data_IF_807890679171
#
_entry.id   IF_807890679171
#
_cell.length_a   1.000
_cell.length_b   1.000
_cell.length_c   1.000
_cell.angle_alpha   90.00
_cell.angle_beta   90.00
_cell.angle_gamma   90.00
#
_symmetry.space_group_name_H-M   'P 1'
#
loop_
_entity.id
_entity.type
_entity.pdbx_description
1 polymer ?
#
# COMPACT_ATOMS: atom_id res chain seq x y z
N UNK A 1 19.83 -3.99 -7.69
CA UNK A 1 20.38 -5.12 -6.32
C UNK A 1 18.77 -5.04 -5.09
N UNK A 2 18.85 -6.24 -4.78
CA UNK A 2 18.03 -5.87 -3.46
C UNK A 2 18.21 -4.81 -2.70
N UNK A 3 16.89 -4.35 -1.91
CA UNK A 3 16.82 -3.57 -1.59
C UNK A 3 17.33 -3.65 0.04
N UNK A 4 18.22 -3.48 0.43
CA UNK A 4 19.04 -3.35 2.04
C UNK A 4 17.34 -3.09 3.12
N UNK A 5 17.76 -3.56 4.41
CA UNK A 5 16.63 -3.90 5.20
C UNK A 5 16.52 -2.19 6.57
N UNK A 6 17.68 -1.17 5.95
CA UNK A 6 17.55 0.48 6.62
C UNK A 6 17.30 1.31 5.93
N UNK A 7 16.93 0.67 4.31
CA UNK A 7 16.43 1.66 3.16
C UNK A 7 14.82 1.55 3.51
N UNK A 8 14.31 0.94 4.04
CA UNK A 8 12.72 1.00 4.98
C UNK A 8 12.49 1.83 5.89
N UNK A 9 11.54 2.68 5.39
CA UNK A 9 11.08 3.75 6.65
C UNK A 9 9.80 2.98 7.01
N UNK A 10 9.75 2.69 8.53
CA UNK A 10 8.61 2.25 8.70
C UNK A 10 7.06 3.73 9.10
N UNK A 11 5.98 3.88 8.38
CA UNK A 11 5.26 5.21 8.36
C UNK A 11 4.31 4.99 9.41
N UNK A 12 3.78 3.84 9.62
CA UNK A 12 2.68 3.55 10.46
C UNK A 12 2.33 1.91 10.50
N UNK A 13 1.11 1.52 11.52
CA UNK A 13 0.60 0.26 11.82
C UNK A 13 -1.23 0.66 11.67
N UNK A 14 -1.59 -0.13 10.93
CA UNK A 14 -3.38 -0.52 10.77
C UNK A 14 -3.06 -1.92 11.56
N UNK A 15 -4.49 -1.95 12.50
CA UNK A 15 -4.70 -3.02 13.11
C UNK A 15 -6.15 -3.16 11.92
N UNK A 16 -6.36 -4.34 11.23
CA UNK A 16 -7.49 -4.62 9.82
C UNK A 16 -8.02 -6.13 10.49
N UNK A 17 -9.70 -6.14 9.68
CA UNK A 17 -9.99 -7.24 9.58
C UNK A 17 -11.05 -7.30 8.05
N UNK A 18 -10.40 -8.47 7.30
CA UNK A 18 -10.89 -8.01 5.76
C UNK A 18 -11.44 -9.87 5.28
N UNK A 19 -12.68 -10.12 5.20
CA UNK A 19 -12.99 -11.18 4.18
C UNK A 19 -12.33 -11.31 2.72
N UNK A 20 -12.00 -12.53 2.48
CA UNK A 20 -11.35 -12.95 1.24
C UNK A 20 -12.92 -13.46 0.36
N UNK A 21 -13.14 -14.67 1.56
CA UNK A 21 -14.38 -15.46 0.78
C UNK A 21 -14.47 -15.61 1.80
N UNK A 22 -16.06 -16.95 1.77
CA UNK A 22 -16.91 -17.28 3.02
C UNK A 22 -16.24 -18.39 3.51
N UNK A 23 -14.68 -18.31 3.34
CA UNK A 23 -14.01 -19.33 4.19
C UNK A 23 -12.58 -18.47 4.78
N UNK A 24 -12.23 -17.60 4.07
CA UNK A 24 -10.86 -17.13 4.18
C UNK A 24 -10.83 -15.49 4.72
N UNK A 25 -9.84 -15.02 4.96
CA UNK A 25 -9.60 -13.35 5.32
C UNK A 25 -8.06 -13.63 5.99
N UNK A 26 -8.18 -11.77 6.63
CA UNK A 26 -7.09 -11.50 7.36
C UNK A 26 -7.88 -10.53 8.47
N UNK A 27 -6.79 -11.02 9.00
CA UNK A 27 -6.85 -10.17 10.65
C UNK A 27 -5.85 -10.05 11.36
N UNK A 28 -5.09 -8.19 11.17
CA UNK A 28 -3.32 -8.41 11.26
C UNK A 28 -3.33 -6.96 11.88
N UNK A 29 -2.02 -7.10 12.59
CA UNK A 29 -1.55 -5.62 13.13
C UNK A 29 -0.43 -5.65 12.03
N UNK A 30 -0.85 -5.10 10.63
CA UNK A 30 0.10 -4.54 9.83
C UNK A 30 1.05 -3.41 9.68
N UNK A 31 2.40 -3.63 9.42
CA UNK A 31 3.41 -2.95 9.74
C UNK A 31 3.39 -1.53 8.08
N UNK A 32 3.34 -0.71 8.11
CA UNK A 32 3.34 0.06 6.93
C UNK A 32 4.84 0.57 6.30
N UNK A 33 5.83 -0.35 5.53
CA UNK A 33 6.92 -0.41 5.22
C UNK A 33 6.75 0.69 3.95
N UNK A 34 7.99 1.68 3.65
CA UNK A 34 7.81 2.21 2.56
C UNK A 34 9.08 2.45 2.20
N UNK A 35 9.72 2.58 0.79
CA UNK A 35 11.12 2.54 0.22
C UNK A 35 11.28 3.31 -0.77
N UNK A 36 11.92 3.69 -1.29
CA UNK A 36 12.32 4.90 -2.41
C UNK A 36 13.34 4.72 -3.25
N UNK A 37 13.49 3.43 -4.35
CA UNK A 37 14.57 3.18 -4.93
C UNK A 37 14.42 2.29 -6.02
N UNK A 38 15.53 2.31 -6.84
CA UNK A 38 15.40 1.52 -8.21
C UNK A 38 15.44 0.52 -7.95
N UNK A 39 14.75 -0.87 -8.28
CA UNK A 39 14.88 -2.13 -7.74
C UNK A 39 14.74 -2.84 -9.12
N UNK A 40 15.29 -4.03 -9.01
CA UNK A 40 15.57 -4.73 -10.26
C UNK A 40 14.49 -6.30 -9.82
N UNK A 41 13.49 -5.84 -10.77
CA UNK A 41 11.83 -6.61 -10.66
C UNK A 41 12.43 -8.10 -11.30
N UNK A 42 11.97 -8.87 -10.03
CA UNK A 42 12.31 -10.75 -10.61
C UNK A 42 11.07 -11.48 -9.96
N UNK A 43 9.77 -10.94 -10.25
CA UNK A 43 8.72 -11.69 -9.60
C UNK A 43 8.82 -12.92 -9.78
N UNK A 44 8.15 -13.94 -8.82
CA UNK A 44 7.54 -14.83 -8.88
C UNK A 44 6.11 -14.97 -9.17
N UNK A 45 6.20 -15.29 -10.64
CA UNK A 45 5.02 -16.00 -11.30
C UNK A 45 3.97 -16.36 -10.58
N UNK A 46 4.23 -17.59 -9.46
CA UNK A 46 3.24 -18.06 -9.13
C UNK A 46 2.67 -17.15 -7.99
N UNK A 47 3.62 -16.12 -7.18
CA UNK A 47 2.49 -15.59 -6.47
C UNK A 47 2.30 -13.57 -7.04
N UNK A 48 2.63 -12.98 -7.97
CA UNK A 48 3.00 -12.44 -8.75
C UNK A 48 2.38 -12.30 -10.13
N UNK A 49 1.37 -11.78 -10.79
CA UNK A 49 0.56 -12.20 -12.24
C UNK A 49 1.39 -10.46 -12.91
N UNK A 50 0.97 -9.29 -12.48
CA UNK A 50 1.92 -8.39 -13.61
C UNK A 50 2.10 -7.35 -12.02
N UNK A 51 2.85 -6.35 -12.80
CA UNK A 51 3.69 -5.39 -12.30
C UNK A 51 3.64 -4.18 -12.93
N UNK A 52 2.90 -3.04 -12.34
CA UNK A 52 2.87 -1.38 -13.05
C UNK A 52 3.06 -0.74 -12.05
N UNK A 53 4.33 0.55 -12.33
CA UNK A 53 4.62 1.36 -11.76
C UNK A 53 3.19 2.58 -11.95
N UNK A 54 3.22 2.83 -11.25
CA UNK A 54 1.57 4.12 -11.49
C UNK A 54 2.05 6.11 -10.99
N UNK A 55 1.92 6.66 -11.58
CA UNK A 55 1.92 8.08 -10.98
C UNK A 55 0.73 8.41 -10.53
N UNK A 56 0.63 9.40 -9.64
CA UNK A 56 -0.80 9.84 -8.57
C UNK A 56 -2.09 9.71 -9.75
N UNK A 57 -2.02 10.79 -10.91
CA UNK A 57 -3.33 10.58 -11.21
C UNK A 57 -3.35 9.13 -12.29
N UNK A 58 -2.92 8.12 -12.64
CA UNK A 58 -2.68 7.14 -13.07
C UNK A 58 -3.30 6.26 -11.27
N UNK A 59 -2.89 6.09 -10.48
CA UNK A 59 -3.51 5.63 -9.19
C UNK A 59 -4.99 6.45 -8.72
N UNK A 60 -5.01 7.37 -9.55
CA UNK A 60 -6.58 7.49 -8.87
C UNK A 60 -7.86 7.27 -10.36
N UNK A 61 -6.96 6.82 -10.99
CA UNK A 61 -7.97 6.13 -12.32
C UNK A 61 -8.22 4.96 -11.83
N UNK A 62 -6.95 4.25 -11.53
CA UNK A 62 -6.67 2.37 -11.01
C UNK A 62 -8.35 2.64 -10.06
N UNK A 63 -8.18 3.14 -8.66
CA UNK A 63 -9.41 3.44 -7.63
C UNK A 63 -10.56 3.57 -8.69
N UNK A 64 -11.12 4.57 -9.42
CA UNK A 64 -11.95 4.56 -10.27
C UNK A 64 -12.76 3.65 -11.25
N UNK A 65 -11.48 2.90 -11.49
CA UNK A 65 -12.44 1.61 -12.64
C UNK A 65 -12.65 0.21 -11.44
N UNK A 66 -11.51 0.76 -10.43
CA UNK A 66 -11.88 -0.57 -9.55
C UNK A 66 -13.36 -0.18 -8.72
N UNK A 67 -13.92 0.83 -8.31
CA UNK A 67 -14.88 1.33 -8.11
C UNK A 67 -15.82 1.31 -8.94
N UNK A 68 -16.14 1.43 -10.41
CA UNK A 68 -16.71 0.94 -11.06
C UNK A 68 -16.98 -0.60 -11.56
N UNK A 69 -16.40 -1.19 -11.08
CA UNK A 69 -16.20 -2.40 -11.57
C UNK A 69 -15.87 -2.79 -12.98
N UNK A 70 -14.43 -2.22 -13.60
CA UNK A 70 -14.16 -2.02 -14.87
C UNK A 70 -12.92 -2.98 -14.58
N UNK A 71 -13.34 -3.53 -16.17
CA UNK A 71 -12.07 -4.56 -16.63
C UNK A 71 -11.41 -5.18 -15.28
N UNK A 72 -12.61 -5.86 -14.81
CA UNK A 72 -12.45 -7.01 -14.00
C UNK A 72 -11.50 -6.28 -12.56
N UNK A 73 -11.04 -5.37 -12.87
CA UNK A 73 -10.23 -4.77 -11.53
C UNK A 73 -10.54 -4.88 -10.38
N UNK A 74 -9.84 -5.28 -9.01
CA UNK A 74 -10.30 -5.92 -8.17
C UNK A 74 -8.88 -5.41 -7.14
N UNK A 75 -9.37 -4.66 -5.62
CA UNK A 75 -8.03 -4.05 -5.33
C UNK A 75 -8.30 -5.11 -3.55
N UNK A 76 -7.00 -5.03 -3.47
CA UNK A 76 -7.16 -5.68 -1.98
C UNK A 76 -7.81 -4.76 -0.41
N UNK A 77 -8.45 -4.73 0.30
CA UNK A 77 -9.42 -4.26 1.32
C UNK A 77 -7.88 -3.53 2.11
N UNK A 78 -7.23 -3.67 2.29
CA UNK A 78 -5.66 -3.18 3.09
C UNK A 78 -5.20 -2.02 2.58
N UNK A 79 -4.98 -2.32 0.99
CA UNK A 79 -4.01 -1.21 -0.08
C UNK A 79 -5.52 -0.31 -0.06
N UNK A 80 -6.73 -0.38 -0.16
CA UNK A 80 -7.95 0.59 0.34
C UNK A 80 -7.58 1.63 1.19
N UNK A 81 -7.69 0.90 2.51
CA UNK A 81 -7.41 1.03 3.64
C UNK A 81 -6.35 2.31 3.66
N UNK A 82 -5.04 1.88 3.34
CA UNK A 82 -3.76 2.77 3.01
C UNK A 82 -4.21 3.77 2.34
N UNK A 83 -4.81 3.72 0.86
CA UNK A 83 -4.95 4.53 0.06
C UNK A 83 -5.56 5.72 0.67
N UNK A 84 -7.04 5.26 1.05
CA UNK A 84 -8.13 6.38 1.42
C UNK A 84 -7.61 6.79 2.58
N UNK A 85 -6.42 6.89 3.73
CA UNK A 85 -6.16 7.28 4.94
C UNK A 85 -4.80 7.82 4.86
N UNK A 86 -4.03 7.62 3.90
CA UNK A 86 -2.73 7.88 4.04
C UNK A 86 -2.00 7.72 3.00
N UNK A 87 -1.74 6.97 2.25
CA UNK A 87 -0.83 7.00 0.99
C UNK A 87 -0.76 8.56 -0.02
N UNK A 88 -1.73 9.33 -0.06
CA UNK A 88 -1.63 10.63 -1.18
C UNK A 88 -0.86 11.75 -0.17
N UNK A 89 -1.29 11.40 1.38
CA UNK A 89 -0.39 12.24 2.44
C UNK A 89 0.88 11.85 2.37
N UNK A 90 1.18 10.98 2.71
CA UNK A 90 2.47 10.32 2.53
C UNK A 90 3.53 10.46 1.02
N UNK A 91 2.91 10.69 -0.08
CA UNK A 91 2.98 10.97 -1.33
C UNK A 91 3.48 12.41 -1.23
N UNK A 92 2.97 13.28 -0.80
CA UNK A 92 2.72 14.76 -0.48
C UNK A 92 4.33 14.98 0.29
N UNK A 93 4.45 14.12 1.45
CA UNK A 93 5.30 14.55 2.48
C UNK A 93 6.33 13.73 1.75
N UNK A 94 6.34 12.51 0.78
CA UNK A 94 7.81 12.69 -0.13
C UNK A 94 8.23 13.38 -0.68
N UNK A 95 7.33 13.98 -1.53
CA UNK A 95 7.69 15.30 -2.45
C UNK A 95 8.63 16.38 -2.03
N UNK A 96 8.02 16.74 -0.81
CA UNK A 96 8.58 17.94 0.07
C UNK A 96 9.77 17.38 0.85
N UNK A 97 10.36 16.42 0.85
CA UNK A 97 11.29 15.77 1.49
C UNK A 97 11.13 15.91 3.11
N UNK A 98 9.80 15.74 3.64
CA UNK A 98 9.09 15.93 5.22
C UNK A 98 9.00 14.57 5.46
N UNK A 99 9.39 13.59 5.24
CA UNK A 99 8.42 12.13 5.14
C UNK A 99 8.33 11.32 6.71
N UNK A 100 9.37 12.27 7.56
CA UNK A 100 9.41 11.79 9.01
C UNK A 100 8.36 12.57 9.85
N UNK A 101 7.42 13.30 9.32
CA UNK A 101 6.73 14.23 9.81
C UNK A 101 5.47 13.21 9.67
N UNK A 102 4.81 12.38 9.08
CA UNK A 102 3.76 11.77 8.78
C UNK A 102 4.15 10.33 9.39
N UNK A 103 5.15 10.09 10.25
CA UNK A 103 5.69 8.82 10.63
C UNK A 103 4.87 8.75 12.05
N UNK A 104 4.08 8.07 12.05
CA UNK A 104 3.41 7.37 13.65
C UNK A 104 3.66 6.06 13.92
N UNK A 105 4.87 5.38 14.67
CA UNK A 105 5.15 4.21 15.26
C UNK A 105 4.36 4.21 16.08
N UNK A 106 3.60 5.18 17.21
CA UNK A 106 3.14 4.93 18.46
C UNK A 106 1.82 4.41 18.21
N UNK A 107 0.68 5.07 17.18
CA UNK A 107 -0.83 4.81 17.15
C UNK A 107 -0.64 3.36 16.49
N UNK A 108 -1.56 2.87 17.10
CA UNK A 108 -2.34 1.87 15.74
C UNK A 108 -3.65 1.71 15.74
N UNK A 109 -3.46 2.11 14.24
CA UNK A 109 -5.30 2.70 13.33
C UNK A 109 -5.70 1.94 13.07
N UNK A 110 -7.01 1.68 14.28
CA UNK A 110 -8.15 0.45 14.02
C UNK A 110 -8.81 0.83 12.81
N UNK A 111 -8.87 0.15 11.57
CA UNK A 111 -9.38 0.40 10.61
C UNK A 111 -10.25 -0.80 10.42
N UNK A 112 -11.49 -0.71 10.47
CA UNK A 112 -12.74 -1.43 10.23
C UNK A 112 -13.72 -1.47 9.08
#
# INVERSE_FOLDING_TARGET
EDVPVDQFTPLGRILYKAPSDGKWGEHELDYLLFTVSDVNMKPNPDEVADVKYVNREQLKELLRKADAGEEGLKLSPWFRLVVDNFLFKWWDHLEKGTLEEVTDMKTIHKLT
#
